data_IF_761134574297
#
_entry.id   IF_761134574297
#
_cell.length_a   1.000
_cell.length_b   1.000
_cell.length_c   1.000
_cell.angle_alpha   90.00
_cell.angle_beta   90.00
_cell.angle_gamma   90.00
#
_symmetry.space_group_name_H-M   'P 1'
#
loop_
_entity.id
_entity.type
_entity.pdbx_description
1 polymer ?
#
# COMPACT_ATOMS: atom_id res chain seq x y z
N UNK A 1 55.70 -18.28 -9.32
CA UNK A 1 54.95 -17.37 -10.28
C UNK A 1 53.64 -18.21 -10.53
N UNK A 2 52.76 -18.98 -9.13
CA UNK A 2 51.83 -20.13 -9.33
C UNK A 2 50.24 -19.15 -8.76
N UNK A 3 50.13 -18.53 -7.62
CA UNK A 3 49.04 -18.49 -7.24
C UNK A 3 49.02 -16.80 -7.14
N UNK A 4 48.94 -16.17 -8.18
CA UNK A 4 48.45 -14.83 -8.23
C UNK A 4 47.02 -15.09 -9.04
N UNK A 5 46.24 -15.61 -9.80
CA UNK A 5 45.21 -15.76 -10.69
C UNK A 5 44.34 -16.33 -9.69
N UNK A 6 44.49 -16.83 -8.10
CA UNK A 6 43.56 -17.55 -7.46
C UNK A 6 42.46 -16.29 -6.83
N UNK A 7 42.73 -15.27 -6.61
CA UNK A 7 42.36 -14.22 -5.81
C UNK A 7 41.47 -12.98 -6.82
N UNK A 8 41.34 -12.89 -7.96
CA UNK A 8 41.14 -12.08 -8.50
C UNK A 8 39.51 -12.39 -9.19
N UNK A 9 38.20 -12.24 -8.43
CA UNK A 9 37.13 -12.06 -8.62
C UNK A 9 37.36 -10.63 -8.52
N UNK A 10 37.26 -9.48 -9.39
CA UNK A 10 36.87 -8.44 -9.50
C UNK A 10 35.50 -8.63 -9.82
N UNK A 11 34.34 -8.45 -9.32
CA UNK A 11 33.25 -8.01 -9.41
C UNK A 11 33.18 -6.85 -10.24
N UNK A 12 33.48 -6.84 -11.91
CA UNK A 12 33.49 -5.53 -12.32
C UNK A 12 32.14 -4.97 -12.47
N UNK A 13 31.58 -4.32 -11.40
CA UNK A 13 30.20 -3.45 -11.88
C UNK A 13 29.92 -2.43 -13.20
N UNK A 14 29.26 -2.50 -13.93
CA UNK A 14 28.82 -2.10 -15.26
C UNK A 14 27.67 -1.69 -15.02
N UNK A 15 27.35 -0.63 -16.01
CA UNK A 15 26.15 0.25 -16.54
C UNK A 15 25.40 -1.08 -16.69
N UNK A 16 25.82 -2.08 -17.51
CA UNK A 16 25.21 -2.89 -18.45
C UNK A 16 24.58 -4.66 -17.17
N UNK A 17 25.53 -4.20 -16.40
CA UNK A 17 25.43 -5.27 -15.41
C UNK A 17 25.42 -4.56 -14.02
N UNK A 18 24.75 -4.20 -13.15
CA UNK A 18 24.81 -2.91 -11.86
C UNK A 18 25.06 -3.95 -10.75
N UNK A 19 25.25 -3.26 -9.50
CA UNK A 19 25.90 -4.25 -8.35
C UNK A 19 24.50 -4.78 -7.53
N UNK A 20 24.85 -5.66 -7.14
CA UNK A 20 23.21 -6.10 -6.03
C UNK A 20 22.60 -5.46 -5.50
N UNK A 21 23.85 -4.63 -4.93
CA UNK A 21 23.36 -3.46 -4.03
C UNK A 21 22.09 -2.00 -5.00
N UNK A 22 22.85 -1.80 -6.07
CA UNK A 22 22.09 -1.00 -6.82
C UNK A 22 21.01 -1.74 -7.26
N UNK A 23 20.88 -2.73 -7.70
CA UNK A 23 19.74 -3.21 -7.90
C UNK A 23 18.62 -3.70 -7.10
N UNK A 24 18.83 -3.81 -5.19
CA UNK A 24 17.68 -3.77 -4.67
C UNK A 24 17.65 -2.79 -4.34
N UNK A 25 17.78 -1.31 -4.50
CA UNK A 25 17.35 -0.19 -4.20
C UNK A 25 16.40 0.22 -5.20
N UNK A 26 16.02 -0.22 -6.72
CA UNK A 26 14.99 -0.10 -7.46
C UNK A 26 14.19 -1.58 -7.70
N UNK A 27 14.17 -2.56 -6.97
CA UNK A 27 13.73 -3.52 -7.42
C UNK A 27 13.52 -4.32 -5.25
N UNK A 28 12.13 -4.84 -5.21
CA UNK A 28 12.20 -5.48 -4.77
C UNK A 28 12.13 -7.48 -5.25
N UNK A 29 13.07 -8.21 -4.91
CA UNK A 29 13.57 -9.51 -5.34
C UNK A 29 12.84 -10.16 -4.30
N UNK A 30 11.06 -10.46 -4.27
CA UNK A 30 10.76 -11.61 -3.97
C UNK A 30 11.46 -12.87 -4.25
N UNK A 31 11.42 -14.25 -3.07
CA UNK A 31 12.17 -15.38 -3.68
C UNK A 31 11.68 -16.09 -4.65
N UNK A 32 10.55 -16.05 -4.85
CA UNK A 32 9.86 -16.26 -6.44
C UNK A 32 10.60 -15.97 -7.82
N UNK A 33 11.35 -14.34 -7.30
CA UNK A 33 11.17 -13.57 -8.47
C UNK A 33 10.45 -12.69 -9.27
N UNK A 34 9.28 -12.96 -8.89
CA UNK A 34 8.15 -12.42 -9.18
C UNK A 34 7.96 -10.89 -8.45
N UNK A 35 7.18 -10.08 -9.27
CA UNK A 35 6.88 -8.54 -9.02
C UNK A 35 5.44 -8.83 -8.72
N UNK A 36 4.73 -8.41 -8.00
CA UNK A 36 3.44 -8.11 -7.42
C UNK A 36 3.24 -6.43 -7.36
N UNK A 37 2.51 -6.33 -8.18
CA UNK A 37 2.14 -4.85 -8.28
C UNK A 37 0.28 -4.87 -7.42
N UNK A 38 -0.26 -3.86 -7.34
CA UNK A 38 -1.55 -3.92 -6.81
C UNK A 38 -2.97 -4.03 -8.09
N UNK A 39 -1.89 -3.43 -9.51
CA UNK A 39 -2.89 -4.24 -10.75
C UNK A 39 -2.64 -5.62 -11.12
N UNK A 40 -1.39 -6.07 -10.67
CA UNK A 40 -1.30 -7.41 -10.97
C UNK A 40 -1.93 -8.71 -9.80
N UNK A 41 -1.67 -7.95 -9.01
CA UNK A 41 -2.42 -9.13 -7.51
C UNK A 41 -4.26 -8.32 -7.17
N UNK A 42 -4.50 -7.58 -8.00
CA UNK A 42 -6.07 -7.70 -8.64
C UNK A 42 -6.91 -8.18 -9.63
N UNK A 43 -5.71 -9.22 -10.61
CA UNK A 43 -5.83 -9.90 -11.75
C UNK A 43 -6.15 -11.17 -11.42
N UNK A 44 -5.39 -11.73 -9.89
CA UNK A 44 -6.36 -12.94 -9.14
C UNK A 44 -7.37 -12.59 -8.53
N UNK A 45 -8.83 -13.85 -9.10
CA UNK A 45 -10.06 -13.79 -8.30
C UNK A 45 -9.79 -13.73 -6.55
N UNK A 46 -9.23 -15.22 -6.45
CA UNK A 46 -9.53 -14.78 -4.80
C UNK A 46 -8.66 -13.69 -4.05
N UNK A 47 -8.20 -12.89 -4.06
CA UNK A 47 -7.42 -11.50 -3.84
C UNK A 47 -8.48 -10.62 -4.05
N UNK A 48 -9.03 -10.20 -5.01
CA UNK A 48 -9.79 -9.60 -5.39
C UNK A 48 -11.33 -9.61 -4.51
N UNK A 49 -11.46 -10.88 -4.90
CA UNK A 49 -12.99 -11.38 -3.65
C UNK A 49 -12.40 -10.96 -1.94
N UNK A 50 -11.36 -11.05 -1.70
CA UNK A 50 -11.10 -10.98 -0.14
C UNK A 50 -11.01 -9.48 0.03
N UNK A 51 -10.41 -9.08 -1.15
CA UNK A 51 -10.04 -6.79 -0.66
C UNK A 51 -11.76 -6.31 -0.84
N UNK A 52 -12.64 -6.65 -1.53
CA UNK A 52 -13.64 -6.60 -1.88
C UNK A 52 -14.78 -6.72 -0.91
N UNK A 53 -14.63 -7.89 -0.02
CA UNK A 53 -15.31 -8.30 1.58
C UNK A 53 -14.37 -7.40 2.79
N UNK A 54 -13.51 -7.04 2.47
CA UNK A 54 -13.17 -5.93 3.33
C UNK A 54 -13.36 -4.98 3.54
N UNK A 55 -13.58 -4.02 1.97
CA UNK A 55 -13.63 -2.80 1.61
C UNK A 55 -15.42 -2.35 1.98
N UNK A 56 -16.03 -3.51 1.59
CA UNK A 56 -17.57 -3.50 1.21
C UNK A 56 -17.72 -3.22 3.19
N UNK A 57 -17.14 -4.08 4.13
CA UNK A 57 -17.51 -4.70 5.23
C UNK A 57 -17.49 -3.45 6.40
N UNK A 58 -16.26 -2.33 5.75
CA UNK A 58 -15.60 -1.01 6.26
C UNK A 58 -16.83 -0.06 5.70
N UNK A 59 -16.80 0.18 4.53
CA UNK A 59 -17.70 0.88 3.75
C UNK A 59 -19.25 0.72 4.56
N UNK A 60 -19.54 -0.14 4.89
CA UNK A 60 -21.06 -0.24 5.85
C UNK A 60 -21.00 0.01 7.88
N UNK A 61 -19.98 0.76 8.11
CA UNK A 61 -19.96 1.33 9.20
C UNK A 61 -20.41 2.65 8.64
N UNK A 62 -21.42 3.23 9.76
CA UNK A 62 -21.39 4.64 10.31
C UNK A 62 -20.45 5.18 10.74
N UNK A 63 -20.06 6.74 9.75
CA UNK A 63 -19.05 7.51 10.24
C UNK A 63 -19.88 8.58 10.71
N UNK A 64 -20.28 8.77 12.07
CA UNK A 64 -20.69 9.86 12.54
C UNK A 64 -19.99 10.97 13.55
N UNK A 65 -19.62 12.07 13.04
CA UNK A 65 -19.57 12.89 13.79
C UNK A 65 -20.11 13.39 15.63
N UNK A 66 -19.09 13.13 16.63
CA UNK A 66 -19.29 13.42 17.90
C UNK A 66 -18.23 14.40 18.60
N UNK A 67 -19.04 15.46 19.16
CA UNK A 67 -18.36 16.37 20.66
C UNK A 67 -18.67 15.96 21.67
N UNK A 68 -17.14 16.29 22.68
CA UNK A 68 -17.28 15.99 24.06
C UNK A 68 -17.89 16.92 24.51
N UNK A 69 -19.03 16.67 25.54
CA UNK A 69 -19.53 18.14 26.39
C UNK A 69 -19.00 17.19 27.71
N UNK A 70 -19.51 18.67 29.08
CA UNK A 70 -19.49 17.81 30.13
C UNK A 70 -20.50 16.83 30.82
N UNK A 71 -21.23 16.66 30.33
CA UNK A 71 -22.11 15.40 30.06
C UNK A 71 -21.82 14.50 29.49
N UNK A 72 -20.81 14.06 28.76
CA UNK A 72 -20.26 13.23 27.70
C UNK A 72 -20.10 13.67 26.28
N UNK A 73 -20.52 12.63 25.54
CA UNK A 73 -20.64 12.80 23.97
C UNK A 73 -21.91 12.95 23.61
N UNK A 74 -22.00 14.15 21.96
CA UNK A 74 -23.28 14.28 21.77
C UNK A 74 -22.74 14.25 20.61
N UNK A 75 -23.97 14.40 19.99
CA UNK A 75 -23.57 13.70 18.03
C UNK A 75 -23.87 15.28 17.14
N UNK A 76 -22.75 15.73 16.80
CA UNK A 76 -22.33 17.11 16.08
C UNK A 76 -22.76 16.88 14.87
N UNK A 77 -23.91 17.28 14.01
CA UNK A 77 -24.38 17.56 12.71
C UNK A 77 -24.11 19.18 12.40
N UNK A 78 -23.66 19.54 13.09
CA UNK A 78 -23.23 20.57 12.40
C UNK A 78 -21.66 21.37 12.15
N UNK A 79 -20.81 20.20 12.71
CA UNK A 79 -19.57 19.71 12.31
C UNK A 79 -18.97 20.21 10.62
N UNK A 80 -18.40 20.99 10.48
CA UNK A 80 -18.22 21.32 8.79
C UNK A 80 -17.51 19.55 8.25
N UNK A 81 -17.01 19.22 8.78
CA UNK A 81 -16.57 17.61 8.40
C UNK A 81 -17.60 16.52 8.66
N UNK A 82 -19.01 17.03 9.14
CA UNK A 82 -19.78 15.77 9.42
C UNK A 82 -20.73 15.72 8.06
N UNK A 83 -21.20 16.56 7.41
CA UNK A 83 -20.93 16.68 5.88
C UNK A 83 -20.31 15.75 5.01
N UNK A 84 -19.20 15.80 4.96
CA UNK A 84 -18.21 14.79 4.13
C UNK A 84 -17.81 13.43 4.46
N UNK A 85 -18.53 13.31 5.88
CA UNK A 85 -18.07 11.93 6.28
C UNK A 85 -19.30 11.45 6.34
N UNK A 86 -20.89 11.98 6.49
CA UNK A 86 -21.88 11.18 7.04
C UNK A 86 -22.58 11.11 5.54
N UNK A 87 -22.34 11.96 4.32
CA UNK A 87 -23.23 12.30 3.51
C UNK A 87 -22.38 12.29 1.46
N UNK A 88 -21.51 13.05 1.64
CA UNK A 88 -20.87 12.99 0.57
C UNK A 88 -19.17 13.83 0.51
N UNK A 89 -17.96 12.59 0.32
CA UNK A 89 -16.74 13.89 0.15
C UNK A 89 -16.74 15.38 -1.09
N UNK A 90 -17.56 14.17 -1.95
CA UNK A 90 -17.45 15.09 -3.59
C UNK A 90 -18.55 14.58 -4.36
N UNK A 91 -19.07 15.32 -5.46
CA UNK A 91 -20.64 15.21 -6.16
C UNK A 91 -20.31 13.09 -7.04
N UNK A 92 -18.64 12.70 -6.74
CA UNK A 92 -18.93 11.45 -8.25
C UNK A 92 -18.77 10.41 -7.06
N UNK A 93 -18.92 10.08 -5.70
CA UNK A 93 -19.18 9.82 -4.81
C UNK A 93 -19.01 9.50 -3.31
N UNK A 94 -19.95 8.57 -3.20
CA UNK A 94 -20.42 8.49 -1.81
C UNK A 94 -19.52 8.04 -0.58
N UNK A 95 -20.14 8.71 0.90
CA UNK A 95 -19.36 7.95 1.99
C UNK A 95 -19.44 6.16 1.96
#
# INVERSE_FOLDING_TARGET
MIFRNLFRNQDTTDLRNPAPWFRSLFSYEATSGERVTVESSLGVPTVYRCVNILANSVAMLPFQTFKKTAKGRERDKAHQVSFVLERRPNPYQSP
#
